data_IF_289593739920
#
_entry.id   IF_289593739920
#
_cell.length_a   1.000
_cell.length_b   1.000
_cell.length_c   1.000
_cell.angle_alpha   90.00
_cell.angle_beta   90.00
_cell.angle_gamma   90.00
#
_symmetry.space_group_name_H-M   'P 1'
#
loop_
_entity.id
_entity.type
_entity.pdbx_description
1 polymer ?
#
# COMPACT_ATOMS: atom_id res chain seq x y z
N UNK A 1 -8.28 10.87 1.16
CA UNK A 1 -6.98 10.29 1.42
C UNK A 1 -6.61 10.62 2.88
N UNK A 2 -5.98 9.55 3.72
CA UNK A 2 -5.62 9.89 4.93
C UNK A 2 -4.13 10.55 5.05
N UNK A 3 -4.45 11.53 6.01
CA UNK A 3 -3.27 12.62 6.47
C UNK A 3 -1.87 11.97 6.54
N UNK A 4 -0.92 12.67 6.78
CA UNK A 4 0.40 11.67 6.87
C UNK A 4 0.82 11.54 8.50
N UNK A 5 -0.07 12.83 9.29
CA UNK A 5 0.25 12.27 10.22
C UNK A 5 -0.89 11.14 10.82
N UNK A 6 -2.11 11.38 10.33
CA UNK A 6 -2.76 10.01 10.76
C UNK A 6 -2.26 8.58 10.09
N UNK A 7 -1.47 8.55 8.99
CA UNK A 7 -1.05 7.88 8.84
C UNK A 7 0.34 7.13 9.59
N UNK A 8 1.38 8.18 10.27
CA UNK A 8 2.30 7.94 10.93
C UNK A 8 1.58 7.72 12.78
N UNK A 9 0.17 7.97 12.95
CA UNK A 9 -0.28 7.97 14.26
C UNK A 9 -0.67 5.96 14.05
N UNK A 10 -1.62 5.36 13.34
CA UNK A 10 -2.23 4.53 13.17
C UNK A 10 -0.36 3.28 13.19
N UNK A 11 0.53 3.84 12.43
CA UNK A 11 1.46 2.60 12.37
C UNK A 11 2.00 2.72 13.88
N UNK A 12 2.34 4.00 14.57
CA UNK A 12 3.06 3.74 15.90
C UNK A 12 2.23 3.13 16.80
N UNK A 13 1.15 3.26 17.01
CA UNK A 13 -0.43 2.43 17.88
C UNK A 13 0.18 0.97 17.41
N UNK A 14 0.03 0.75 16.14
CA UNK A 14 -0.03 -0.66 15.96
C UNK A 14 1.78 -1.29 16.07
N UNK A 15 2.57 -0.36 16.07
CA UNK A 15 3.84 -1.01 16.78
C UNK A 15 4.31 -1.31 17.95
N UNK A 16 3.17 -0.55 18.77
CA UNK A 16 3.16 -0.28 20.33
C UNK A 16 1.95 -1.42 20.37
N UNK A 17 1.92 -2.65 19.64
CA UNK A 17 0.64 -3.42 19.98
C UNK A 17 -0.53 -3.18 19.97
N UNK A 18 -1.11 -1.92 19.89
CA UNK A 18 -2.21 -1.54 19.99
C UNK A 18 -3.66 -2.23 18.91
N UNK A 19 -4.53 -2.81 19.27
CA UNK A 19 -5.70 -3.24 18.69
C UNK A 19 -6.14 -2.41 17.58
N UNK A 20 -7.07 -2.64 16.56
CA UNK A 20 -7.26 -2.12 15.23
C UNK A 20 -8.43 -1.43 15.69
N UNK A 21 -9.30 -1.86 17.04
CA UNK A 21 -10.02 -1.12 17.48
C UNK A 21 -10.39 0.37 18.25
N UNK A 22 -8.74 0.07 19.12
CA UNK A 22 -8.18 1.09 19.62
C UNK A 22 -8.27 2.28 18.75
N UNK A 23 -7.24 2.06 17.47
CA UNK A 23 -7.02 3.01 17.03
C UNK A 23 -8.09 3.48 16.49
N UNK A 24 -9.23 2.96 15.82
CA UNK A 24 -10.19 3.22 15.01
C UNK A 24 -11.11 4.30 16.06
N UNK A 25 -10.93 4.22 17.63
CA UNK A 25 -11.35 5.11 18.56
C UNK A 25 -10.96 6.17 18.74
N UNK A 26 -9.29 5.51 18.63
CA UNK A 26 -8.26 7.24 19.35
C UNK A 26 -8.33 8.00 18.01
N UNK A 27 -7.71 7.65 17.15
CA UNK A 27 -7.87 8.77 15.85
C UNK A 27 -9.23 9.07 15.16
N UNK A 28 -10.20 8.38 15.56
CA UNK A 28 -12.24 8.61 14.54
C UNK A 28 -11.23 8.09 13.51
N UNK A 29 -10.87 7.12 12.67
CA UNK A 29 -10.43 6.88 11.01
C UNK A 29 -11.75 5.99 10.89
N UNK A 30 -11.92 6.22 10.02
CA UNK A 30 -12.68 4.75 8.63
C UNK A 30 -11.90 3.58 9.23
N UNK A 31 -12.82 2.44 9.59
CA UNK A 31 -11.84 0.97 9.34
C UNK A 31 -11.28 0.61 7.81
N UNK A 32 -12.02 0.76 7.18
CA UNK A 32 -11.09 0.60 5.39
C UNK A 32 -10.22 1.39 5.66
N UNK A 33 -9.80 2.91 5.83
CA UNK A 33 -8.61 3.46 6.22
C UNK A 33 -7.45 3.22 7.21
N UNK A 34 -7.61 2.56 8.31
CA UNK A 34 -6.69 1.35 8.78
C UNK A 34 -6.31 0.42 8.23
N UNK A 35 -7.50 -0.14 8.12
CA UNK A 35 -6.88 -2.00 7.38
C UNK A 35 -6.01 -1.51 6.32
N UNK A 36 -6.24 -0.31 4.84
CA UNK A 36 -5.59 -0.21 3.98
C UNK A 36 -3.93 0.79 4.44
N UNK A 37 -3.59 1.13 5.92
CA UNK A 37 -2.60 1.72 6.49
C UNK A 37 -2.00 0.37 7.22
N UNK A 38 -2.47 -0.56 7.85
CA UNK A 38 -2.25 -1.82 8.46
C UNK A 38 -1.37 -2.77 6.95
N UNK A 39 -2.11 -3.41 6.29
CA UNK A 39 -1.73 -4.06 5.13
C UNK A 39 -0.23 -3.11 4.62
N UNK A 40 -0.24 -1.98 4.08
CA UNK A 40 0.59 -1.21 3.28
C UNK A 40 1.77 -1.16 4.03
N UNK A 41 1.50 -1.32 5.43
CA UNK A 41 2.79 -1.00 6.44
C UNK A 41 3.53 -2.40 6.35
N UNK A 42 3.01 -3.72 6.49
CA UNK A 42 3.27 -4.87 6.51
C UNK A 42 3.63 -5.66 5.24
N UNK A 43 2.90 -5.17 4.08
CA UNK A 43 3.80 -5.33 2.23
C UNK A 43 4.93 -4.74 2.03
N UNK A 44 5.14 -3.34 2.68
CA UNK A 44 6.26 -2.63 2.11
C UNK A 44 7.30 -2.62 2.98
N UNK A 45 7.19 -3.07 4.39
CA UNK A 45 8.56 -3.15 5.32
C UNK A 45 8.25 -1.71 6.19
N UNK A 46 7.73 -0.60 5.28
CA UNK A 46 8.05 0.76 5.63
C UNK A 46 6.84 1.78 5.55
N UNK A 47 6.98 3.18 5.96
CA UNK A 47 5.74 3.89 5.75
C UNK A 47 6.05 4.66 4.64
N UNK A 48 7.43 4.39 2.90
CA UNK A 48 7.03 5.47 2.05
C UNK A 48 5.92 4.97 1.50
N UNK A 49 5.35 5.76 0.69
CA UNK A 49 4.30 5.65 -0.31
C UNK A 49 5.00 5.57 -1.45
N UNK A 50 4.49 3.92 -1.89
CA UNK A 50 4.69 3.41 -3.00
C UNK A 50 4.22 4.42 -4.26
N UNK A 51 5.61 4.75 -5.08
CA UNK A 51 5.14 5.79 -6.42
C UNK A 51 3.65 5.18 -7.23
N UNK A 52 3.36 6.17 -6.78
CA UNK A 52 2.06 6.58 -8.02
C UNK A 52 2.35 6.27 -9.37
N UNK A 53 2.79 5.53 -10.16
CA UNK A 53 3.31 4.90 -11.26
C UNK A 53 2.89 3.56 -11.60
N UNK A 54 2.11 4.03 -12.86
CA UNK A 54 2.25 2.98 -13.30
C UNK A 54 3.20 1.83 -14.07
N UNK A 55 3.58 0.47 -13.91
CA UNK A 55 4.78 0.13 -14.21
C UNK A 55 4.68 0.25 -15.54
N UNK A 56 6.09 0.92 -15.89
CA UNK A 56 6.19 0.75 -17.52
C UNK A 56 5.80 -0.10 -18.21
N UNK A 57 5.34 -0.15 -18.84
CA UNK A 57 4.43 -1.07 -19.88
C UNK A 57 5.51 -0.98 -20.87
N UNK A 58 6.91 -1.66 -20.70
CA UNK A 58 7.81 -2.01 -21.87
C UNK A 58 6.93 -2.70 -23.05
N UNK A 59 6.79 -1.79 -24.50
CA UNK A 59 6.42 -2.41 -25.63
C UNK A 59 6.48 -3.58 -25.87
N UNK A 60 5.97 -4.48 -26.15
CA UNK A 60 6.04 -6.17 -26.26
C UNK A 60 6.95 -6.17 -27.50
N UNK A 61 7.99 -6.30 -27.42
CA UNK A 61 9.23 -6.90 -28.68
C UNK A 61 8.22 -7.47 -29.67
N UNK A 62 8.22 -7.16 -31.06
CA UNK A 62 7.29 -8.01 -31.81
C UNK A 62 7.84 -9.44 -32.73
N UNK A 63 8.99 -9.72 -32.32
CA UNK A 63 10.50 -10.45 -32.36
C UNK A 63 9.40 -11.97 -32.21
N UNK A 64 8.87 -12.25 -31.25
CA UNK A 64 8.15 -13.26 -31.35
C UNK A 64 6.51 -13.81 -32.38
N UNK A 65 6.36 -13.11 -33.32
CA UNK A 65 4.89 -12.95 -34.71
C UNK A 65 5.78 -13.84 -35.76
N UNK A 66 7.20 -14.82 -35.98
CA UNK A 66 7.34 -15.19 -37.11
C UNK A 66 7.80 -16.36 -37.22
N UNK A 67 7.29 -17.74 -35.58
CA UNK A 67 7.50 -18.98 -35.60
C UNK A 67 6.72 -19.57 -35.96
N UNK A 68 5.83 -19.83 -36.87
CA UNK A 68 5.02 -20.40 -37.69
C UNK A 68 4.71 -19.53 -39.04
N UNK A 69 5.89 -20.71 -39.85
CA UNK A 69 6.02 -20.22 -41.47
C UNK A 69 7.27 -21.57 -41.39
N UNK A 70 7.00 -22.92 -41.28
CA UNK A 70 7.39 -24.09 -42.08
C UNK A 70 6.77 -25.35 -42.39
#
# INVERSE_FOLDING_TARGET
MVSLADHTAVVAMRKRGSSVSEILKTLKLHREQVHRVIIRFGEAGGIESRPRGRPDRTARTPTCRNAVKS
#
